data_IF_574522769851
#
_entry.id   IF_574522769851
#
_cell.length_a   1.000
_cell.length_b   1.000
_cell.length_c   1.000
_cell.angle_alpha   90.00
_cell.angle_beta   90.00
_cell.angle_gamma   90.00
#
_symmetry.space_group_name_H-M   'P 1'
#
loop_
_entity.id
_entity.type
_entity.pdbx_description
1 polymer ?
#
# COMPACT_ATOMS: atom_id res chain seq x y z
N UNK A 1 -2.63 27.95 -5.21
CA UNK A 1 -1.68 26.48 -5.24
C UNK A 1 -2.12 26.28 -3.27
N UNK A 2 -1.28 26.32 -2.59
CA UNK A 2 -1.05 25.71 -0.91
C UNK A 2 -2.86 26.13 -0.62
N UNK A 3 -3.81 26.91 -0.37
CA UNK A 3 -5.10 26.48 -0.30
C UNK A 3 -5.53 25.04 -0.52
N UNK A 4 -5.32 24.64 -1.81
CA UNK A 4 -5.97 23.74 -2.78
C UNK A 4 -5.00 22.34 -2.20
N UNK A 5 -3.76 22.64 -2.12
CA UNK A 5 -2.85 21.38 -0.96
C UNK A 5 -3.72 21.45 0.60
N UNK A 6 -4.31 22.50 1.00
CA UNK A 6 -4.32 22.60 2.87
C UNK A 6 -5.79 21.84 2.23
N UNK A 7 -6.68 22.39 1.46
CA UNK A 7 -8.15 21.06 1.14
C UNK A 7 -8.08 20.37 0.80
N UNK A 8 -6.84 19.76 0.25
CA UNK A 8 -6.93 18.25 -0.09
C UNK A 8 -6.36 17.41 1.00
N UNK A 9 -5.49 17.67 1.65
CA UNK A 9 -4.95 17.81 2.92
C UNK A 9 -6.39 17.03 3.85
N UNK A 10 -6.91 18.34 4.31
CA UNK A 10 -8.58 18.08 5.47
C UNK A 10 -9.24 17.05 4.57
N UNK A 11 -9.55 16.76 3.24
CA UNK A 11 -10.29 15.68 2.76
C UNK A 11 -9.88 14.56 2.68
N UNK A 12 -8.42 14.49 2.70
CA UNK A 12 -7.71 12.87 2.83
C UNK A 12 -7.82 12.89 4.21
N UNK A 13 -7.56 13.83 5.32
CA UNK A 13 -8.09 13.00 6.85
C UNK A 13 -9.46 13.11 7.24
N UNK A 14 -10.03 13.79 6.82
CA UNK A 14 -11.89 13.15 6.58
C UNK A 14 -12.04 12.21 6.11
N UNK A 15 -11.60 11.63 5.03
CA UNK A 15 -11.61 10.60 4.28
C UNK A 15 -10.84 9.39 5.50
N UNK A 16 -9.75 9.74 5.83
CA UNK A 16 -9.17 8.89 6.55
C UNK A 16 -9.66 8.02 7.76
N UNK A 17 -10.74 8.79 8.53
CA UNK A 17 -11.67 8.38 9.73
C UNK A 17 -12.71 7.78 9.03
N UNK A 18 -13.15 7.89 8.40
CA UNK A 18 -14.98 7.47 7.81
C UNK A 18 -14.75 6.04 7.70
N UNK A 19 -15.55 5.33 9.00
CA UNK A 19 -15.99 4.16 8.87
C UNK A 19 -16.40 4.05 7.40
N UNK A 20 -16.29 2.01 7.39
CA UNK A 20 -17.55 1.41 6.34
C UNK A 20 -18.58 1.02 7.52
N UNK A 21 -19.76 0.78 6.70
CA UNK A 21 -20.63 0.17 7.32
C UNK A 21 -20.39 -0.98 8.05
N UNK A 22 -21.13 -1.65 9.00
CA UNK A 22 -20.56 -3.13 9.64
C UNK A 22 -20.63 -4.58 8.73
N UNK A 23 -19.88 -5.10 8.42
CA UNK A 23 -20.03 -6.32 7.52
C UNK A 23 -20.59 -7.75 8.68
N UNK A 24 -21.60 -8.09 8.29
CA UNK A 24 -22.60 -8.91 8.71
C UNK A 24 -22.81 -10.20 8.11
N UNK A 25 -22.51 -9.81 6.41
CA UNK A 25 -22.95 -11.17 5.49
C UNK A 25 -21.50 -11.20 4.25
N UNK A 26 -21.27 -11.93 3.81
CA UNK A 26 -20.57 -12.41 2.34
C UNK A 26 -21.23 -12.36 1.52
N UNK A 27 -20.52 -12.73 0.33
CA UNK A 27 -21.48 -13.53 -0.84
C UNK A 27 -20.43 -14.29 -1.25
N UNK A 28 -20.67 -15.69 -1.85
CA UNK A 28 -19.81 -16.22 -2.31
C UNK A 28 -20.43 -17.84 -2.91
N UNK A 29 -20.23 -18.40 -3.97
CA UNK A 29 -21.22 -19.10 -5.18
C UNK A 29 -22.74 -18.28 -5.12
N UNK A 30 -23.05 -16.69 -5.37
CA UNK A 30 -24.22 -16.95 -5.50
C UNK A 30 -25.00 -16.68 -4.07
N UNK A 31 -24.82 -17.15 -3.07
CA UNK A 31 -25.09 -17.04 -1.65
C UNK A 31 -24.96 -16.08 -0.90
N UNK A 32 -25.68 -15.16 -0.23
CA UNK A 32 -25.27 -14.59 1.11
C UNK A 32 -25.06 -15.61 2.46
N UNK A 33 -24.02 -15.17 3.03
CA UNK A 33 -23.41 -16.28 4.00
C UNK A 33 -22.97 -14.92 5.27
N UNK A 34 -24.29 -15.44 6.37
CA UNK A 34 -23.83 -14.58 8.04
C UNK A 34 -22.17 -15.01 8.46
N UNK A 35 -22.03 -13.98 9.02
CA UNK A 35 -20.84 -13.65 9.88
C UNK A 35 -21.17 -13.59 11.32
N UNK A 36 -20.33 -14.80 12.07
CA UNK A 36 -18.98 -15.43 11.63
C UNK A 36 -19.63 -16.73 11.31
N UNK A 37 -19.20 -17.27 9.97
CA UNK A 37 -19.28 -18.87 9.23
C UNK A 37 -18.61 -19.50 9.80
N UNK A 38 -18.81 -20.48 10.53
CA UNK A 38 -18.38 -21.68 11.14
C UNK A 38 -18.60 -23.52 10.53
N UNK A 39 -17.62 -24.01 10.89
CA UNK A 39 -17.59 -25.01 9.92
C UNK A 39 -16.78 -25.89 10.83
N UNK A 40 -17.48 -26.81 11.78
CA UNK A 40 -17.03 -27.84 12.51
C UNK A 40 -16.31 -29.57 11.89
N UNK A 41 -17.45 -29.39 11.24
CA UNK A 41 -17.19 -30.66 10.23
C UNK A 41 -16.70 -30.67 9.17
N UNK A 42 -15.43 -32.13 8.80
CA UNK A 42 -15.14 -32.43 7.58
C UNK A 42 -16.29 -33.11 7.06
N UNK A 43 -16.47 -33.07 5.47
CA UNK A 43 -17.35 -33.79 5.31
C UNK A 43 -16.02 -34.76 4.55
N UNK A 44 -16.23 -36.21 5.10
CA UNK A 44 -14.83 -36.86 5.05
C UNK A 44 -14.73 -37.60 3.48
N UNK A 45 -14.91 -36.57 2.84
CA UNK A 45 -15.23 -36.30 0.71
C UNK A 45 -13.57 -36.38 0.55
N UNK A 46 -13.20 -37.20 0.14
CA UNK A 46 -11.64 -36.90 -0.66
C UNK A 46 -11.76 -35.86 -1.08
N UNK A 47 -10.97 -35.13 -0.67
CA UNK A 47 -10.43 -33.67 -1.80
C UNK A 47 -10.03 -34.18 -3.40
N UNK A 48 -10.83 -33.38 -4.06
CA UNK A 48 -10.06 -33.43 -5.48
C UNK A 48 -9.01 -32.77 -5.59
N UNK A 49 -7.34 -33.32 -6.17
CA UNK A 49 -6.05 -33.46 -6.33
C UNK A 49 -6.15 -31.75 -6.83
N UNK A 50 -6.93 -31.51 -7.67
CA UNK A 50 -6.78 -30.05 -8.31
C UNK A 50 -7.09 -29.33 -7.46
N UNK A 51 -8.29 -29.45 -6.78
CA UNK A 51 -8.82 -28.10 -5.67
C UNK A 51 -7.67 -27.76 -4.36
N UNK A 52 -7.02 -29.21 -3.77
CA UNK A 52 -6.35 -29.31 -2.79
C UNK A 52 -4.79 -28.07 -2.97
N UNK A 53 -4.28 -28.99 -4.82
CA UNK A 53 -2.94 -28.16 -5.06
C UNK A 53 -3.37 -26.27 -4.79
N UNK A 54 -4.55 -26.14 -5.98
CA UNK A 54 -4.79 -24.80 -5.85
C UNK A 54 -5.01 -23.93 -4.89
N UNK A 55 -5.54 -24.55 -3.69
CA UNK A 55 -5.99 -23.76 -2.14
C UNK A 55 -4.28 -24.30 -1.93
N UNK A 56 -3.54 -25.08 -2.07
CA UNK A 56 -2.02 -24.97 -1.58
C UNK A 56 -1.52 -23.58 -1.97
N UNK A 57 -1.71 -23.24 -3.46
CA UNK A 57 -0.61 -22.23 -4.00
C UNK A 57 -1.59 -21.06 -3.66
N UNK A 58 -2.66 -21.08 -3.26
CA UNK A 58 -3.29 -19.46 -2.83
C UNK A 58 -2.66 -19.61 -1.58
N UNK A 59 -2.53 -20.34 -0.78
CA UNK A 59 -2.09 -20.36 0.99
C UNK A 59 -0.86 -19.53 0.68
N UNK A 60 0.14 -20.22 0.16
CA UNK A 60 1.27 -19.43 -0.59
C UNK A 60 1.61 -18.53 -0.63
N UNK A 61 0.69 -17.68 -1.54
CA UNK A 61 0.53 -16.25 -1.55
C UNK A 61 0.00 -15.46 -0.25
N UNK A 62 -1.39 -15.79 0.16
CA UNK A 62 -1.72 -14.96 1.16
C UNK A 62 -2.22 -15.61 2.75
N UNK A 63 -1.82 -16.88 2.61
CA UNK A 63 -1.80 -17.51 3.94
C UNK A 63 -1.03 -17.40 4.80
N UNK A 64 -1.09 -17.55 6.16
CA UNK A 64 -0.21 -17.52 7.13
C UNK A 64 -0.31 -18.46 7.99
N UNK A 65 1.25 -19.12 8.88
CA UNK A 65 1.24 -19.92 9.62
C UNK A 65 1.52 -19.24 10.94
N UNK A 66 0.82 -19.03 12.03
CA UNK A 66 1.20 -18.35 13.29
C UNK A 66 1.30 -19.62 14.22
N UNK A 67 1.12 -19.38 15.57
CA UNK A 67 0.89 -19.62 16.89
C UNK A 67 0.74 -18.71 17.98
N UNK A 68 -0.38 -18.73 18.29
CA UNK A 68 -1.02 -17.73 19.16
C UNK A 68 -1.45 -18.63 20.49
N UNK A 69 -1.30 -18.06 22.05
CA UNK A 69 -0.70 -18.57 23.37
C UNK A 69 -0.46 -20.08 22.89
N UNK A 70 0.41 -20.77 22.74
CA UNK A 70 1.03 -21.73 22.44
C UNK A 70 0.24 -22.83 21.49
N UNK A 71 -1.11 -22.49 20.65
CA UNK A 71 -1.64 -22.57 19.91
C UNK A 71 -0.98 -22.50 18.54
N UNK A 72 -1.16 -23.71 17.54
CA UNK A 72 -0.96 -23.36 15.67
C UNK A 72 -2.07 -22.93 15.59
N UNK A 73 -1.97 -21.59 14.66
CA UNK A 73 -3.09 -21.40 13.59
C UNK A 73 -2.65 -21.11 12.33
N UNK A 74 -4.02 -21.86 10.96
CA UNK A 74 -3.55 -21.01 9.77
C UNK A 74 -4.89 -20.18 9.70
N UNK A 75 -4.30 -19.06 8.70
CA UNK A 75 -5.09 -17.73 8.43
C UNK A 75 -4.88 -17.43 6.96
N UNK A 76 -6.04 -16.90 6.55
CA UNK A 76 -5.91 -16.30 4.94
C UNK A 76 -6.95 -15.05 5.51
N UNK A 77 -6.27 -13.87 5.10
CA UNK A 77 -7.33 -12.56 4.80
C UNK A 77 -7.54 -12.10 3.64
N UNK A 78 -8.91 -12.01 3.21
CA UNK A 78 -9.13 -11.02 1.98
C UNK A 78 -10.09 -9.84 2.35
N UNK A 79 -9.83 -9.15 1.26
CA UNK A 79 -10.92 -7.79 0.77
C UNK A 79 -11.88 -8.42 0.55
N UNK A 80 -13.12 -7.45 0.77
CA UNK A 80 -14.12 -7.47 0.48
C UNK A 80 -14.12 -7.02 -1.17
N UNK A 81 -14.79 -7.50 -2.51
CA UNK A 81 -15.94 -8.51 -1.90
C UNK A 81 -15.34 -9.63 -2.35
N UNK A 82 -14.07 -10.14 -2.26
CA UNK A 82 -13.66 -11.52 -3.11
C UNK A 82 -13.18 -12.42 -2.01
N UNK A 83 -14.31 -12.75 -1.40
CA UNK A 83 -14.44 -13.70 -0.31
C UNK A 83 -14.38 -15.21 -0.52
N UNK A 84 -14.72 -15.69 -1.58
CA UNK A 84 -15.25 -16.82 -2.16
C UNK A 84 -14.32 -17.97 -1.87
N UNK A 85 -13.06 -17.59 -1.96
CA UNK A 85 -11.86 -18.35 -1.23
C UNK A 85 -11.78 -18.92 0.16
N UNK A 86 -12.22 -18.22 0.94
CA UNK A 86 -12.31 -18.53 2.24
C UNK A 86 -13.58 -19.53 2.50
N UNK A 87 -14.79 -19.22 1.69
CA UNK A 87 -15.42 -20.51 1.67
C UNK A 87 -14.92 -21.45 1.53
N UNK A 88 -14.46 -21.68 0.62
CA UNK A 88 -13.51 -23.09 0.17
C UNK A 88 -13.31 -23.47 1.06
N UNK A 89 -12.18 -22.36 2.20
CA UNK A 89 -11.41 -22.89 3.09
C UNK A 89 -12.19 -23.53 4.51
N UNK A 90 -13.07 -22.59 4.75
CA UNK A 90 -13.73 -22.76 5.81
C UNK A 90 -14.43 -24.31 5.19
N UNK A 91 -15.25 -24.57 4.37
CA UNK A 91 -15.95 -25.70 3.54
C UNK A 91 -15.21 -27.05 3.21
N UNK A 92 -13.45 -26.80 3.33
CA UNK A 92 -12.94 -28.04 3.03
C UNK A 92 -11.62 -28.62 3.81
N UNK A 93 -11.37 -27.06 5.57
CA UNK A 93 -10.95 -28.02 6.39
C UNK A 93 -11.16 -27.21 7.61
N UNK A 94 -12.66 -26.78 7.49
CA UNK A 94 -13.24 -26.54 8.44
C UNK A 94 -12.99 -24.79 9.03
N UNK A 95 -13.02 -24.55 10.75
CA UNK A 95 -12.64 -23.05 11.07
C UNK A 95 -13.73 -22.37 10.66
N UNK A 96 -13.24 -20.99 10.90
CA UNK A 96 -14.05 -19.77 11.10
C UNK A 96 -13.81 -18.61 10.25
N UNK A 97 -14.68 -18.46 9.26
CA UNK A 97 -14.40 -16.65 8.83
C UNK A 97 -15.12 -15.88 9.60
N UNK A 98 -14.60 -14.74 9.72
CA UNK A 98 -15.29 -13.37 10.25
C UNK A 98 -14.27 -11.96 10.11
N UNK A 99 -15.16 -11.23 10.40
CA UNK A 99 -14.50 -10.07 10.22
C UNK A 99 -13.06 -9.04 11.06
N UNK A 100 -11.82 -9.50 9.88
CA UNK A 100 -11.06 -9.43 10.79
C UNK A 100 -10.38 -7.29 10.74
N UNK A 101 -10.91 -6.91 9.42
CA UNK A 101 -10.82 -5.33 9.46
C UNK A 101 -12.14 -4.71 9.34
N UNK A 102 -12.72 -3.73 9.74
CA UNK A 102 -13.94 -3.62 9.52
C UNK A 102 -13.94 -2.15 8.13
N UNK A 103 -12.21 -1.90 7.80
CA UNK A 103 -12.74 -0.71 6.83
C UNK A 103 -12.81 0.64 7.61
N UNK A 104 -11.51 1.07 7.09
CA UNK A 104 -11.51 2.91 6.85
C UNK A 104 -11.05 4.08 6.10
N UNK A 105 -11.58 4.46 5.41
CA UNK A 105 -11.63 4.98 4.36
C UNK A 105 -11.42 4.38 3.12
N UNK A 106 -10.24 4.55 2.89
CA UNK A 106 -9.59 3.75 1.33
C UNK A 106 -9.61 2.54 1.65
N UNK A 107 -9.32 1.81 2.95
CA UNK A 107 -9.17 0.54 3.19
C UNK A 107 -10.34 -0.26 3.02
N UNK A 108 -10.93 -1.05 2.27
CA UNK A 108 -11.57 -1.78 2.23
C UNK A 108 -11.79 -3.10 3.75
N UNK A 109 -12.90 -3.38 3.94
CA UNK A 109 -13.09 -4.26 4.83
C UNK A 109 -12.29 -5.31 4.40
N UNK A 110 -11.86 -6.07 5.43
CA UNK A 110 -11.16 -7.32 5.63
C UNK A 110 -11.55 -8.65 6.46
N UNK A 111 -12.07 -10.09 5.87
CA UNK A 111 -12.42 -11.16 6.48
C UNK A 111 -11.04 -11.98 6.61
N UNK A 112 -11.07 -12.70 7.58
CA UNK A 112 -10.39 -13.40 7.74
C UNK A 112 -11.15 -15.20 8.13
N UNK A 113 -10.62 -15.89 7.29
CA UNK A 113 -10.96 -17.41 7.72
C UNK A 113 -9.35 -17.56 8.52
N UNK A 114 -9.61 -18.56 9.69
CA UNK A 114 -9.10 -18.69 10.60
C UNK A 114 -9.83 -20.27 11.24
N UNK A 115 -8.24 -21.25 11.27
CA UNK A 115 -8.74 -22.24 11.87
C UNK A 115 -7.27 -22.62 13.12
N UNK A 116 -7.78 -23.66 14.18
CA UNK A 116 -6.75 -23.34 15.05
C UNK A 116 -6.38 -25.23 15.71
N UNK A 117 -5.74 -25.15 16.14
CA UNK A 117 -5.44 -26.04 17.08
C UNK A 117 -5.08 -27.57 16.50
N UNK A 118 -5.90 -28.45 17.09
CA UNK A 118 -5.47 -29.53 16.55
C UNK A 118 -6.26 -29.62 14.69
N UNK A 119 -7.18 -29.13 14.63
CA UNK A 119 -7.87 -28.76 13.66
C UNK A 119 -6.89 -28.32 12.47
N UNK A 120 -6.17 -27.42 13.04
CA UNK A 120 -4.99 -26.71 12.02
C UNK A 120 -4.09 -27.75 12.01
N UNK A 121 -3.75 -28.58 12.61
CA UNK A 121 -2.38 -29.67 12.87
C UNK A 121 -3.25 -30.46 11.80
N UNK A 122 -4.36 -31.04 11.43
CA UNK A 122 -4.78 -31.64 9.67
C UNK A 122 -4.91 -31.12 8.62
N UNK A 123 -5.15 -29.64 8.83
CA UNK A 123 -4.90 -28.74 7.52
C UNK A 123 -3.75 -28.80 7.20
N UNK A 124 -2.77 -28.60 8.09
CA UNK A 124 -1.44 -28.49 7.77
C UNK A 124 -0.83 -29.46 7.30
N UNK A 125 -1.05 -30.81 7.48
CA UNK A 125 -0.76 -31.81 7.07
C UNK A 125 -1.69 -32.33 5.64
N UNK A 126 -2.39 -31.90 5.53
CA UNK A 126 -3.26 -31.72 4.03
C UNK A 126 -2.61 -30.88 3.22
N UNK A 127 -2.21 -29.87 3.65
CA UNK A 127 -1.75 -28.92 2.49
C UNK A 127 -0.24 -28.82 2.50
N UNK A 128 0.97 -29.37 3.61
CA UNK A 128 2.16 -29.02 3.37
C UNK A 128 2.51 -30.18 2.19
N UNK A 129 2.38 -30.71 1.69
CA UNK A 129 2.56 -31.78 0.40
C UNK A 129 2.90 -31.37 -0.98
N UNK A 130 1.52 -30.56 -0.87
CA UNK A 130 1.13 -29.33 -2.04
C UNK A 130 1.95 -27.94 -1.73
N UNK A 131 1.79 -27.45 -1.39
CA UNK A 131 2.57 -26.09 -0.79
C UNK A 131 4.09 -26.06 -0.98
N UNK A 132 4.67 -25.31 -1.90
CA UNK A 132 5.93 -24.98 -2.21
C UNK A 132 6.84 -23.61 -1.30
N UNK A 133 5.76 -22.68 -0.36
CA UNK A 133 6.67 -21.23 -0.10
C UNK A 133 6.66 -21.75 1.22
N UNK A 134 5.08 -22.22 1.64
CA UNK A 134 4.95 -22.34 3.10
C UNK A 134 5.36 -23.63 3.80
N UNK A 135 5.87 -24.68 2.67
CA UNK A 135 6.13 -26.12 2.89
C UNK A 135 6.43 -26.02 4.66
N UNK A 136 7.51 -25.61 5.30
CA UNK A 136 8.32 -26.99 6.35
C UNK A 136 7.51 -25.44 7.21
N UNK A 137 6.66 -24.49 7.23
CA UNK A 137 6.42 -24.11 8.24
C UNK A 137 4.71 -24.84 8.45
N UNK A 138 4.43 -25.11 7.54
CA UNK A 138 3.13 -25.94 7.59
C UNK A 138 3.43 -27.49 8.18
N UNK A 139 4.73 -28.05 7.61
CA UNK A 139 5.24 -29.06 8.67
C UNK A 139 5.58 -29.35 9.79
N UNK A 140 5.93 -27.70 10.60
CA UNK A 140 5.93 -27.40 11.86
C UNK A 140 4.88 -27.54 12.31
N UNK A 141 3.40 -27.07 12.04
CA UNK A 141 1.78 -26.68 12.18
C UNK A 141 1.56 -28.32 11.91
N UNK A 142 1.97 -29.12 11.37
CA UNK A 142 1.33 -30.77 11.17
C UNK A 142 1.94 -30.85 12.26
N UNK A 143 2.91 -31.16 13.00
CA UNK A 143 3.31 -32.21 13.83
C UNK A 143 3.57 -30.94 14.84
N UNK A 144 2.68 -30.28 15.05
CA UNK A 144 2.21 -29.36 16.47
C UNK A 144 2.45 -30.30 17.80
N UNK A 145 2.95 -30.43 18.77
CA UNK A 145 3.29 -30.90 19.80
C UNK A 145 2.31 -30.87 21.07
N UNK A 146 1.76 -31.97 21.52
CA UNK A 146 0.70 -32.27 22.43
C UNK A 146 0.69 -31.76 23.54
N UNK A 147 2.29 -31.73 23.56
CA UNK A 147 3.08 -31.19 25.02
C UNK A 147 3.48 -29.70 25.42
N UNK A 148 2.98 -28.87 26.61
CA UNK A 148 3.24 -27.54 26.44
C UNK A 148 4.65 -27.00 26.57
N UNK A 149 5.75 -27.92 27.26
CA UNK A 149 7.25 -27.78 27.11
C UNK A 149 7.05 -27.49 25.57
N UNK A 150 7.42 -28.81 24.55
CA UNK A 150 7.83 -28.72 23.23
C UNK A 150 6.78 -27.82 22.23
N UNK A 151 6.08 -27.41 22.88
CA UNK A 151 5.23 -26.07 21.60
C UNK A 151 6.09 -24.98 22.09
N UNK A 152 7.03 -24.68 22.49
CA UNK A 152 7.74 -23.39 22.62
C UNK A 152 8.50 -23.64 21.73
N UNK A 153 9.30 -24.54 21.60
CA UNK A 153 10.39 -24.91 20.98
C UNK A 153 9.78 -24.94 19.04
N UNK A 154 8.43 -25.59 19.26
CA UNK A 154 7.60 -25.90 17.98
C UNK A 154 7.42 -23.89 17.60
N UNK A 155 6.98 -23.11 18.31
CA UNK A 155 6.77 -21.69 17.91
C UNK A 155 8.46 -21.05 17.44
N UNK A 156 9.38 -21.06 18.32
CA UNK A 156 10.59 -20.72 18.18
C UNK A 156 11.01 -21.20 16.35
N UNK A 157 10.81 -22.41 16.26
CA UNK A 157 11.02 -23.09 15.06
C UNK A 157 10.12 -22.31 13.79
N UNK A 158 8.91 -22.37 13.85
CA UNK A 158 7.97 -21.50 13.16
C UNK A 158 8.80 -20.04 13.04
N UNK A 159 8.87 -19.36 14.03
CA UNK A 159 9.09 -17.81 13.98
C UNK A 159 10.58 -17.56 13.54
N UNK A 160 11.49 -18.67 13.45
CA UNK A 160 12.92 -18.52 12.45
C UNK A 160 12.30 -19.03 11.49
N UNK A 161 11.33 -19.73 10.53
CA UNK A 161 10.93 -19.86 9.15
C UNK A 161 10.44 -18.48 8.70
N UNK A 162 9.39 -18.11 9.74
CA UNK A 162 9.31 -16.63 9.13
C UNK A 162 10.27 -15.47 9.55
N UNK A 163 11.01 -15.53 10.29
CA UNK A 163 12.27 -14.56 9.48
C UNK A 163 12.86 -14.54 7.99
N UNK A 164 13.10 -16.08 8.02
CA UNK A 164 14.06 -16.48 6.45
C UNK A 164 13.15 -16.49 5.36
N UNK A 165 13.57 -16.04 4.20
CA UNK A 165 13.41 -16.22 2.92
C UNK A 165 13.92 -17.34 2.82
N UNK A 166 12.81 -18.70 2.61
CA UNK A 166 12.94 -20.12 2.20
C UNK A 166 13.68 -20.73 1.19
N UNK A 167 15.11 -21.14 1.07
CA UNK A 167 16.31 -21.18 -0.16
C UNK A 167 15.93 -21.91 -1.00
N UNK A 168 14.49 -23.14 -0.87
CA UNK A 168 14.87 -24.27 -1.75
C UNK A 168 13.39 -24.54 -2.65
N UNK A 169 13.14 -23.90 -3.21
CA UNK A 169 12.05 -23.69 -4.33
C UNK A 169 12.52 -24.87 -5.10
N UNK A 170 13.59 -25.03 -5.38
CA UNK A 170 13.37 -26.20 -7.02
C UNK A 170 13.36 -27.31 -6.64
N UNK A 171 12.52 -28.11 -5.79
CA UNK A 171 12.90 -29.39 -6.15
C UNK A 171 11.21 -29.84 -5.81
N UNK A 172 10.27 -28.77 -5.55
CA UNK A 172 9.11 -29.34 -5.73
C UNK A 172 8.19 -29.40 -7.35
N UNK A 173 7.54 -30.59 -7.20
CA UNK A 173 7.10 -30.48 -8.33
C UNK A 173 5.97 -30.04 -8.35
N UNK A 174 5.74 -28.89 -9.44
CA UNK A 174 3.92 -28.05 -9.61
C UNK A 174 3.37 -28.22 -10.89
N UNK A 175 1.91 -28.15 -10.17
CA UNK A 175 0.30 -28.27 -11.46
C UNK A 175 0.37 -27.20 -11.71
N UNK A 176 -0.50 -26.45 -12.30
CA UNK A 176 -1.00 -25.77 -13.24
C UNK A 176 -2.19 -24.83 -11.87
N UNK A 177 -2.74 -25.80 -11.79
CA UNK A 177 -3.88 -25.55 -10.55
C UNK A 177 -3.12 -25.21 -9.14
N UNK A 178 -1.85 -25.57 -8.79
CA UNK A 178 -1.10 -24.86 -8.00
C UNK A 178 -0.92 -23.12 -8.08
N UNK A 179 -0.18 -23.41 -9.17
CA UNK A 179 0.08 -21.69 -10.20
C UNK A 179 -1.14 -20.83 -10.53
N UNK A 180 -2.74 -20.98 -10.49
CA UNK A 180 -3.65 -20.77 -10.50
C UNK A 180 -3.66 -20.27 -9.31
N UNK A 181 -4.21 -21.10 -8.13
CA UNK A 181 -3.84 -20.62 -6.91
C UNK A 181 -3.21 -19.76 -6.71
N UNK A 182 -1.94 -19.42 -6.75
CA UNK A 182 -0.78 -18.57 -6.40
C UNK A 182 -1.17 -17.20 -6.72
N UNK A 183 -1.22 -17.65 -7.94
CA UNK A 183 -1.74 -15.88 -9.09
C UNK A 183 -3.01 -14.93 -8.71
N UNK A 184 -4.03 -16.54 -7.91
CA UNK A 184 -5.05 -15.57 -7.32
C UNK A 184 -5.12 -14.88 -6.11
N UNK A 185 -3.20 -15.00 -5.59
CA UNK A 185 -3.20 -14.18 -4.38
C UNK A 185 -2.05 -13.19 -4.44
N UNK A 186 -1.41 -13.91 -5.47
CA UNK A 186 -0.05 -12.68 -5.64
C UNK A 186 0.03 -12.01 -6.99
N UNK A 187 -0.51 -12.61 -7.62
CA UNK A 187 -0.64 -12.22 -9.12
C UNK A 187 -1.76 -10.96 -9.60
N UNK A 188 -1.53 -9.98 -10.69
CA UNK A 188 -2.15 -9.04 -11.13
C UNK A 188 -2.42 -9.29 -12.71
N UNK A 189 -3.20 -8.97 -13.47
CA UNK A 189 -3.29 -8.94 -14.57
C UNK A 189 -4.18 -7.52 -15.05
N UNK A 190 -3.21 -6.56 -15.76
CA UNK A 190 -3.23 -5.44 -15.93
C UNK A 190 -3.28 -5.03 -17.35
N UNK A 191 -4.57 -4.08 -17.75
CA UNK A 191 -4.03 -3.00 -18.96
C UNK A 191 -3.55 -1.99 -18.82
N UNK A 192 -2.51 -1.86 -19.53
CA UNK A 192 -1.71 -0.78 -19.88
C UNK A 192 -1.72 0.36 -20.61
N UNK A 193 -1.69 1.46 -20.54
CA UNK A 193 -2.54 2.97 -21.15
C UNK A 193 -2.07 3.00 -22.27
N UNK A 194 -0.39 2.76 -22.38
CA UNK A 194 0.45 2.72 -23.52
C UNK A 194 1.42 1.75 -23.42
N UNK A 195 1.70 1.04 -24.29
CA UNK A 195 1.40 0.48 -25.91
C UNK A 195 0.00 -0.43 -25.29
N UNK A 196 -1.05 -0.34 -25.89
CA UNK A 196 -2.23 -0.93 -25.61
C UNK A 196 -2.48 -2.13 -25.40
N UNK A 197 -1.92 -2.33 -23.87
CA UNK A 197 -1.39 -3.92 -23.92
C UNK A 197 -1.79 -4.38 -22.27
N UNK A 198 -2.18 -5.72 -22.25
CA UNK A 198 -1.85 -6.75 -21.33
C UNK A 198 -0.80 -6.96 -21.03
N UNK A 199 -0.49 -6.97 -19.39
CA UNK A 199 0.60 -7.21 -18.14
C UNK A 199 -0.51 -8.47 -17.26
N UNK A 200 0.59 -9.33 -17.55
CA UNK A 200 0.30 -10.22 -16.32
C UNK A 200 1.69 -10.51 -15.35
N UNK A 201 1.38 -9.96 -13.98
CA UNK A 201 2.65 -10.26 -13.13
C UNK A 201 2.34 -10.71 -12.07
N UNK A 202 3.16 -11.14 -11.38
CA UNK A 202 3.18 -12.09 -10.36
C UNK A 202 4.50 -11.30 -8.99
N UNK A 203 4.21 -10.64 -7.87
CA UNK A 203 4.71 -9.97 -6.95
C UNK A 203 5.21 -10.60 -5.70
N UNK A 204 6.64 -10.69 -5.71
CA UNK A 204 7.31 -11.67 -4.10
C UNK A 204 8.28 -11.09 -4.12
N UNK A 205 8.26 -11.65 -2.39
CA UNK A 205 9.62 -11.15 -1.45
C UNK A 205 10.82 -11.81 -1.80
N UNK A 206 10.59 -13.06 -2.15
CA UNK A 206 11.37 -13.83 -2.14
C UNK A 206 11.61 -14.15 -4.01
N UNK A 207 12.89 -13.66 -4.19
CA UNK A 207 13.19 -13.79 -5.79
C UNK A 207 13.20 -15.30 -6.24
N UNK A 208 13.88 -15.86 -5.16
CA UNK A 208 14.02 -17.37 -5.62
C UNK A 208 12.02 -18.17 -6.28
N UNK A 209 11.25 -17.95 -5.43
CA UNK A 209 9.91 -18.42 -5.94
C UNK A 209 9.64 -17.60 -7.43
N UNK A 210 9.82 -16.87 -7.54
CA UNK A 210 10.01 -16.13 -8.75
C UNK A 210 10.64 -16.55 -10.12
N UNK A 211 11.78 -17.10 -9.70
CA UNK A 211 12.87 -17.47 -10.62
C UNK A 211 12.43 -19.31 -10.86
N UNK A 212 11.79 -19.74 -10.03
CA UNK A 212 11.11 -20.96 -10.22
C UNK A 212 9.49 -20.74 -10.92
N UNK A 213 9.09 -19.92 -10.33
CA UNK A 213 7.49 -19.79 -11.16
C UNK A 213 8.00 -19.03 -12.62
N UNK A 214 9.32 -18.47 -13.19
CA UNK A 214 9.44 -18.16 -14.59
C UNK A 214 10.07 -19.20 -14.97
N UNK A 215 10.54 -20.26 -14.71
CA UNK A 215 11.92 -21.45 -14.80
C UNK A 215 10.63 -22.71 -15.62
N UNK A 216 9.30 -22.14 -15.18
CA UNK A 216 7.77 -23.16 -14.56
C UNK A 216 7.16 -22.60 -16.23
N UNK A 217 6.70 -21.70 -16.22
CA UNK A 217 6.19 -21.12 -17.33
C UNK A 217 7.16 -21.27 -18.58
N UNK A 218 8.48 -21.25 -18.44
CA UNK A 218 9.22 -21.61 -19.62
C UNK A 218 9.51 -22.84 -20.08
N UNK A 219 9.01 -24.09 -19.30
CA UNK A 219 9.36 -25.03 -19.54
C UNK A 219 8.16 -25.59 -20.55
N UNK A 220 6.75 -25.23 -19.69
CA UNK A 220 5.44 -25.79 -20.26
C UNK A 220 5.30 -24.74 -21.72
N UNK A 221 5.25 -23.65 -21.31
CA UNK A 221 4.79 -22.93 -22.78
C UNK A 221 5.79 -22.15 -23.71
N UNK A 222 7.04 -22.45 -23.28
CA UNK A 222 8.32 -21.47 -23.90
C UNK A 222 7.97 -20.04 -23.60
N UNK A 223 7.44 -19.35 -22.89
CA UNK A 223 7.53 -18.08 -22.09
C UNK A 223 8.78 -17.29 -21.80
N UNK A 224 8.86 -16.55 -22.64
CA UNK A 224 10.43 -15.81 -22.15
C UNK A 224 9.43 -14.08 -21.22
N UNK A 225 10.12 -14.86 -19.97
CA UNK A 225 9.44 -13.21 -19.31
C UNK A 225 10.09 -12.38 -19.08
N UNK A 226 9.89 -11.16 -18.64
CA UNK A 226 10.57 -9.74 -18.05
C UNK A 226 10.66 -9.80 -16.86
N UNK A 227 11.80 -9.38 -16.14
CA UNK A 227 11.78 -9.25 -15.04
C UNK A 227 12.76 -7.92 -14.89
N UNK A 228 11.54 -7.55 -13.40
CA UNK A 228 11.88 -6.28 -12.83
C UNK A 228 11.99 -6.13 -11.11
N UNK A 229 12.63 -4.98 -10.91
CA UNK A 229 13.23 -5.11 -9.36
C UNK A 229 12.39 -3.53 -9.35
N UNK A 230 11.17 -3.72 -8.15
CA UNK A 230 10.92 -2.35 -7.57
C UNK A 230 11.40 -1.86 -6.55
N UNK A 231 12.31 -0.81 -6.30
CA UNK A 231 12.97 -0.72 -5.19
C UNK A 231 12.20 0.21 -4.10
N UNK A 232 11.21 0.64 -4.39
CA UNK A 232 10.21 0.74 -2.96
C UNK A 232 9.64 0.02 -2.02
N UNK A 233 9.73 -1.29 -1.74
CA UNK A 233 9.38 -2.26 -1.48
C UNK A 233 9.81 -3.32 -1.12
N UNK A 234 11.68 -3.54 -1.73
CA UNK A 234 12.20 -4.88 -1.88
C UNK A 234 11.13 -5.91 -2.07
N UNK A 235 10.36 -5.53 -3.40
CA UNK A 235 9.75 -6.64 -3.86
C UNK A 235 10.06 -6.69 -5.50
N UNK A 236 10.56 -8.00 -5.73
CA UNK A 236 10.51 -8.23 -6.94
C UNK A 236 8.50 -8.59 -7.80
N UNK A 237 9.48 -8.43 -9.20
CA UNK A 237 8.38 -8.58 -9.68
C UNK A 237 8.83 -9.30 -11.39
N UNK A 238 8.26 -10.63 -11.67
CA UNK A 238 7.63 -11.41 -12.87
C UNK A 238 7.00 -10.98 -13.58
N UNK A 239 7.10 -10.30 -14.92
CA UNK A 239 6.01 -9.65 -15.99
C UNK A 239 5.81 -10.53 -16.96
N UNK A 240 5.18 -10.54 -17.75
CA UNK A 240 4.63 -11.44 -19.46
C UNK A 240 3.94 -9.86 -19.75
N UNK A 241 4.20 -9.32 -20.74
CA UNK A 241 3.82 -8.17 -21.73
C UNK A 241 3.60 -8.52 -23.06
N UNK A 242 4.00 -9.25 -23.44
CA UNK A 242 3.61 -10.08 -24.90
C UNK A 242 2.37 -10.39 -25.54
N UNK A 243 1.52 -9.62 -26.16
CA UNK A 243 -0.01 -10.00 -26.20
C UNK A 243 -0.04 -11.76 -26.49
N UNK A 244 0.42 -11.90 -27.45
CA UNK A 244 -0.03 -13.56 -27.76
C UNK A 244 0.62 -14.55 -26.37
N UNK A 245 1.18 -14.76 -25.84
CA UNK A 245 2.03 -15.05 -24.85
C UNK A 245 1.49 -14.72 -22.60
N UNK A 246 0.82 -13.41 -23.28
CA UNK A 246 0.10 -13.35 -21.53
C UNK A 246 -1.52 -13.97 -22.19
N UNK A 247 -1.95 -14.02 -23.65
CA UNK A 247 -3.44 -14.87 -23.90
C UNK A 247 -3.05 -16.12 -23.38
N UNK A 248 -2.10 -16.56 -24.19
CA UNK A 248 -1.61 -18.29 -23.77
C UNK A 248 -1.29 -18.73 -22.03
N UNK A 249 -1.17 -17.82 -20.98
CA UNK A 249 -1.12 -17.46 -19.98
C UNK A 249 -2.77 -17.63 -19.41
N UNK A 250 -2.98 -16.60 -19.59
CA UNK A 250 -4.47 -16.60 -19.08
C UNK A 250 -5.36 -17.43 -19.65
N UNK A 251 -5.21 -18.60 -20.74
CA UNK A 251 -6.13 -19.55 -21.02
C UNK A 251 -5.58 -20.52 -20.27
N UNK A 252 -4.20 -20.64 -20.11
CA UNK A 252 -4.02 -22.01 -19.21
C UNK A 252 -4.11 -21.62 -17.97
N UNK A 253 -4.56 -20.74 -17.01
CA UNK A 253 -4.42 -20.49 -15.80
C UNK A 253 -5.95 -20.61 -15.64
N UNK A 254 -7.14 -20.12 -16.60
CA UNK A 254 -8.36 -20.29 -16.87
C UNK A 254 -8.74 -21.76 -16.68
N UNK A 255 -8.07 -22.74 -17.63
CA UNK A 255 -8.37 -24.29 -17.91
C UNK A 255 -7.88 -25.31 -16.52
N UNK A 256 -6.82 -24.53 -16.07
CA UNK A 256 -6.40 -24.98 -14.72
C UNK A 256 -7.02 -24.39 -13.28
N UNK A 257 -8.22 -23.57 -13.45
CA UNK A 257 -8.81 -22.97 -11.86
C UNK A 257 -8.60 -21.32 -11.39
N UNK A 258 -8.01 -21.26 -12.45
CA UNK A 258 -8.10 -19.39 -11.96
C UNK A 258 -9.23 -19.18 -11.43
N UNK A 259 -9.95 -18.43 -10.34
CA UNK A 259 -10.95 -18.34 -9.32
C UNK A 259 -11.31 -16.58 -9.37
N UNK A 260 -10.54 -16.26 -8.54
CA UNK A 260 -10.83 -14.95 -8.17
C UNK A 260 -10.39 -13.75 -9.44
N UNK A 261 -9.13 -14.21 -10.02
CA UNK A 261 -8.96 -13.33 -11.15
C UNK A 261 -9.72 -13.60 -12.53
N UNK A 262 -10.59 -15.04 -12.24
CA UNK A 262 -11.46 -15.35 -13.67
C UNK A 262 -12.03 -14.11 -14.55
N UNK A 263 -13.05 -13.45 -13.77
CA UNK A 263 -13.50 -12.10 -14.76
C UNK A 263 -12.22 -11.52 -15.35
N UNK A 264 -11.28 -10.73 -14.56
CA UNK A 264 -10.46 -10.15 -14.99
C UNK A 264 -9.61 -10.87 -16.48
N UNK A 265 -9.46 -12.46 -16.68
CA UNK A 265 -8.73 -12.99 -17.70
C UNK A 265 -9.54 -12.89 -18.37
N UNK A 266 -11.01 -13.53 -18.11
CA UNK A 266 -12.28 -13.63 -19.47
C UNK A 266 -12.02 -12.26 -20.13
N UNK A 267 -11.86 -10.98 -19.15
CA UNK A 267 -12.09 -9.87 -19.95
C UNK A 267 -11.08 -9.07 -20.84
N UNK A 268 -9.77 -9.64 -20.06
CA UNK A 268 -8.54 -9.65 -20.85
C UNK A 268 -8.45 -10.21 -22.52
N UNK A 269 -8.76 -11.78 -22.48
CA UNK A 269 -8.93 -12.13 -23.73
C UNK A 269 -9.41 -11.96 -24.54
N UNK A 270 -11.14 -10.96 -24.28
CA UNK A 270 -11.50 -10.03 -25.05
C UNK A 270 -10.87 -9.17 -25.74
N UNK A 271 -9.60 -8.25 -25.39
CA UNK A 271 -9.31 -7.46 -25.26
C UNK A 271 -8.52 -7.15 -27.09
N UNK A 272 -9.39 -5.91 -27.30
CA UNK A 272 -9.10 -6.16 -28.77
C UNK A 272 -8.72 -4.27 -29.26
N UNK A 273 -8.36 -3.46 -30.54
CA UNK A 273 -7.64 -2.44 -30.63
C UNK A 273 -8.92 -1.53 -30.22
N UNK A 274 -10.27 -2.24 -31.15
CA UNK A 274 -11.47 -1.12 -31.05
C UNK A 274 -12.59 -1.20 -29.56
N UNK A 275 -12.25 -1.77 -28.66
CA UNK A 275 -12.61 -2.14 -27.65
C UNK A 275 -11.96 -1.58 -25.85
N UNK A 276 -10.79 -1.46 -26.46
CA UNK A 276 -9.20 -1.40 -25.70
C UNK A 276 -10.07 -0.52 -23.71
N UNK A 277 -10.41 0.83 -24.58
CA UNK A 277 -11.14 1.57 -23.56
C UNK A 277 -11.95 1.25 -22.50
N UNK A 278 -12.40 0.39 -22.89
CA UNK A 278 -13.88 -0.34 -22.18
C UNK A 278 -13.13 -1.32 -21.36
N UNK A 279 -12.53 -2.31 -22.28
CA UNK A 279 -11.78 -3.02 -21.56
C UNK A 279 -10.57 -2.68 -20.32
N UNK A 280 -10.08 -1.45 -20.54
CA UNK A 280 -9.04 -0.83 -19.62
C UNK A 280 -10.18 -0.42 -18.58
N UNK A 281 -11.13 0.52 -18.55
CA UNK A 281 -11.95 1.05 -17.38
C UNK A 281 -12.95 -0.11 -16.42
N UNK A 282 -13.51 -1.63 -17.21
CA UNK A 282 -13.70 -2.63 -17.11
C UNK A 282 -12.78 -3.42 -15.67
N UNK A 283 -11.60 -3.42 -16.20
CA UNK A 283 -10.44 -4.25 -15.63
C UNK A 283 -9.89 -3.35 -14.23
N UNK A 284 -9.93 -2.01 -14.24
CA UNK A 284 -9.57 -1.21 -13.14
C UNK A 284 -11.20 -1.22 -12.68
N UNK A 285 -12.01 -1.63 -12.34
CA UNK A 285 -13.42 -1.88 -11.53
C UNK A 285 -12.65 -2.89 -10.93
N UNK A 286 -12.56 -3.86 -11.83
CA UNK A 286 -12.45 -5.24 -10.82
C UNK A 286 -11.10 -4.92 -9.87
N UNK A 287 -10.12 -4.78 -10.35
CA UNK A 287 -8.76 -4.51 -10.02
C UNK A 287 -9.00 -4.07 -8.43
N UNK A 288 -10.09 -3.86 -7.83
CA UNK A 288 -9.86 -3.13 -6.50
C UNK A 288 -9.46 -2.02 -6.46
N UNK A 289 -9.96 -1.03 -5.24
CA UNK A 289 -9.85 0.16 -4.99
C UNK A 289 -8.12 0.89 -4.90
N UNK A 290 -7.15 0.21 -4.62
CA UNK A 290 -5.74 0.69 -4.30
C UNK A 290 -5.19 1.33 -5.33
N UNK A 291 -5.67 1.37 -6.80
CA UNK A 291 -5.63 2.33 -7.78
C UNK A 291 -6.90 3.81 -7.96
N UNK A 292 -7.96 3.50 -7.44
CA UNK A 292 -8.77 4.22 -8.07
C UNK A 292 -8.43 5.92 -8.59
N UNK A 293 -7.62 6.63 -7.73
CA UNK A 293 -7.29 7.71 -7.50
C UNK A 293 -5.48 7.61 -7.97
N UNK A 294 -5.26 6.96 -8.45
CA UNK A 294 -3.77 7.02 -9.78
C UNK A 294 -4.11 6.43 -10.89
N UNK A 295 -5.08 6.28 -11.40
CA UNK A 295 -5.57 6.25 -12.29
C UNK A 295 -6.52 7.25 -13.29
N UNK A 296 -5.66 8.02 -14.19
CA UNK A 296 -6.51 9.05 -14.83
C UNK A 296 -7.60 8.36 -16.14
N UNK A 297 -8.76 8.83 -15.97
CA UNK A 297 -9.62 8.89 -17.51
C UNK A 297 -8.18 8.64 -18.89
N UNK A 298 -8.82 8.39 -19.97
CA UNK A 298 -8.27 8.97 -21.13
C UNK A 298 -7.91 10.50 -21.33
N UNK A 299 -9.06 10.68 -20.86
CA UNK A 299 -9.68 12.65 -21.39
C UNK A 299 -8.51 12.95 -20.30
N UNK A 300 -8.53 12.05 -18.72
CA UNK A 300 -7.93 12.95 -17.95
C UNK A 300 -5.92 12.69 -17.79
N UNK A 301 -5.83 11.66 -18.42
CA UNK A 301 -4.28 11.27 -19.06
C UNK A 301 -3.94 12.55 -20.18
N UNK A 302 -4.95 12.55 -21.31
CA UNK A 302 -4.33 13.47 -22.30
C UNK A 302 -4.62 15.04 -21.62
N UNK A 303 -5.16 15.47 -20.84
CA UNK A 303 -5.02 16.53 -20.10
C UNK A 303 -4.19 17.09 -19.50
N UNK A 304 -3.76 15.75 -18.56
CA UNK A 304 -2.34 15.98 -17.05
C UNK A 304 -1.42 15.81 -17.90
N UNK A 305 -0.92 15.29 -19.20
CA UNK A 305 0.13 15.03 -20.25
C UNK A 305 0.78 16.47 -20.43
N UNK A 306 0.13 17.32 -21.17
CA UNK A 306 0.70 18.94 -20.88
C UNK A 306 1.21 19.50 -19.34
N UNK A 307 0.39 19.14 -18.55
CA UNK A 307 0.56 19.86 -17.01
C UNK A 307 1.95 19.34 -16.42
N UNK A 308 1.95 17.53 -17.04
CA UNK A 308 3.23 16.86 -16.39
C UNK A 308 4.45 17.79 -17.14
N UNK A 309 4.05 17.79 -18.54
CA UNK A 309 5.47 18.65 -19.14
C UNK A 309 6.15 19.56 -18.60
N UNK A 310 4.55 20.43 -17.94
CA UNK A 310 5.31 21.72 -17.91
C UNK A 310 5.84 21.71 -16.54
N UNK A 311 5.14 21.01 -15.53
CA UNK A 311 5.71 20.96 -14.02
C UNK A 311 7.02 20.14 -14.45
N UNK A 312 7.39 19.53 -15.00
CA UNK A 312 8.76 18.81 -14.99
C UNK A 312 9.67 20.15 -15.86
N UNK A 313 9.29 21.08 -16.72
CA UNK A 313 9.75 22.05 -16.73
C UNK A 313 10.29 23.13 -15.76
N UNK A 314 9.00 23.50 -14.79
CA UNK A 314 9.31 24.28 -13.78
C UNK A 314 10.20 23.51 -12.47
N UNK A 315 10.03 22.87 -12.16
CA UNK A 315 11.00 21.75 -11.56
C UNK A 315 13.11 21.53 -11.91
N UNK A 316 12.83 21.64 -13.63
CA UNK A 316 14.16 21.65 -13.62
C UNK A 316 14.68 23.38 -13.80
N UNK A 317 13.96 24.40 -13.66
CA UNK A 317 14.19 25.63 -13.72
C UNK A 317 13.99 25.74 -12.49
N UNK A 318 13.29 25.28 -11.46
CA UNK A 318 13.75 25.23 -9.76
C UNK A 318 14.97 24.74 -9.51
N UNK A 319 15.42 23.66 -10.04
CA UNK A 319 17.05 23.04 -9.91
C UNK A 319 17.96 23.81 -9.93
N UNK A 320 17.59 25.14 -11.34
CA UNK A 320 18.60 25.93 -12.14
C UNK A 320 18.71 26.73 -10.96
N UNK A 321 17.15 27.47 -10.51
CA UNK A 321 17.55 28.71 -9.89
C UNK A 321 18.54 27.99 -8.16
N UNK A 322 17.85 27.18 -7.98
CA UNK A 322 18.47 26.80 -6.55
C UNK A 322 20.56 26.83 -6.99
N UNK A 323 20.83 26.34 -7.58
CA UNK A 323 21.68 25.51 -7.96
C UNK A 323 22.42 27.16 -8.37
N UNK A 324 21.91 28.09 -8.78
CA UNK A 324 22.55 29.33 -9.04
C UNK A 324 22.70 30.06 -7.40
N UNK A 325 21.32 30.30 -6.67
CA UNK A 325 21.54 30.88 -5.59
C UNK A 325 22.65 29.96 -4.49
N UNK A 326 22.94 28.67 -4.58
CA UNK A 326 23.65 28.12 -3.55
C UNK A 326 25.07 28.52 -4.50
N UNK A 327 25.54 28.71 -5.75
CA UNK A 327 26.26 29.32 -6.32
C UNK A 327 26.60 30.67 -5.80
N UNK A 328 25.95 31.70 -5.80
CA UNK A 328 25.92 32.97 -5.49
C UNK A 328 25.84 32.95 -3.74
N UNK A 329 25.64 31.80 -2.88
CA UNK A 329 25.51 32.27 -1.47
C UNK A 329 27.25 31.73 -1.51
N UNK A 330 27.23 30.92 -1.96
CA UNK A 330 29.57 30.26 -1.89
C UNK A 330 29.98 31.32 -2.28
N UNK A 331 29.85 31.97 -3.60
CA UNK A 331 30.78 33.40 -3.63
C UNK A 331 30.66 34.31 -2.91
N UNK A 332 29.28 34.59 -1.95
CA UNK A 332 29.36 35.46 -1.05
C UNK A 332 30.39 35.47 0.47
N UNK A 333 30.14 33.86 0.28
CA UNK A 333 31.03 33.64 1.44
C UNK A 333 32.54 33.73 1.18
N UNK A 334 32.46 32.66 0.23
CA UNK A 334 34.16 33.22 -0.50
C UNK A 334 34.76 34.50 -0.29
N UNK A 335 34.02 35.80 -0.84
CA UNK A 335 34.47 36.83 -0.73
C UNK A 335 34.62 37.63 0.83
N UNK A 336 33.51 36.66 1.81
CA UNK A 336 33.90 37.14 3.31
C UNK A 336 34.74 36.56 3.56
N UNK A 337 35.29 35.17 3.33
CA UNK A 337 36.12 34.42 3.94
C UNK A 337 37.87 35.18 3.24
N UNK A 338 38.07 35.37 1.97
CA UNK A 338 39.00 36.36 1.62
C UNK A 338 38.85 37.88 2.58
N UNK A 339 37.74 38.97 2.52
CA UNK A 339 37.50 40.03 3.73
C UNK A 339 38.32 39.74 4.63
N UNK A 340 38.26 38.48 5.18
CA UNK A 340 38.69 38.29 6.71
C UNK A 340 40.14 37.47 6.72
N UNK A 341 40.98 37.84 5.48
CA UNK A 341 42.04 37.04 5.66
C UNK A 341 42.38 36.10 4.82
N UNK A 342 41.52 34.92 4.58
CA UNK A 342 41.78 33.69 3.87
C UNK A 342 42.58 33.77 2.80
N UNK A 343 43.07 32.73 2.27
CA UNK A 343 43.43 33.13 1.35
C UNK A 343 43.36 31.59 -0.01
N UNK A 344 43.52 31.91 -0.87
CA UNK A 344 43.26 30.51 -1.81
C UNK A 344 44.93 30.15 -2.43
N UNK A 345 45.32 29.24 -2.29
CA UNK A 345 46.41 28.34 -2.81
C UNK A 345 45.81 27.53 -3.63
N UNK A 346 46.58 27.18 -4.88
CA UNK A 346 46.36 25.65 -5.55
C UNK A 346 44.62 25.15 -5.89
N UNK A 347 43.66 26.35 -5.83
CA UNK A 347 42.51 25.52 -5.70
C UNK A 347 41.51 25.59 -4.66
N UNK A 348 42.15 25.34 -3.26
CA UNK A 348 41.85 25.24 -2.11
C UNK A 348 41.53 26.55 -1.13
N UNK A 349 40.50 26.80 -0.80
CA UNK A 349 40.49 28.13 0.36
C UNK A 349 40.82 27.50 1.57
N UNK A 350 42.16 28.16 1.65
CA UNK A 350 42.63 27.91 3.64
C UNK A 350 42.58 28.90 4.29
N UNK A 351 41.74 28.81 5.06
CA UNK A 351 41.22 29.97 6.16
C UNK A 351 42.80 29.78 7.31
N UNK A 352 43.86 31.46 6.94
CA UNK A 352 44.36 31.38 8.34
C UNK A 352 44.18 32.03 8.68
N UNK A 353 43.95 31.49 10.09
CA UNK A 353 43.65 32.41 11.23
C UNK A 353 44.66 32.57 11.69
N UNK A 354 45.57 34.30 11.11
CA UNK A 354 46.46 35.04 11.80
C UNK A 354 45.92 35.05 13.20
N UNK A 355 45.98 34.54 14.28
CA UNK A 355 46.30 35.16 15.68
C UNK A 355 46.35 36.49 15.77
N UNK A 356 45.99 37.73 16.04
CA UNK A 356 46.99 39.00 16.96
C UNK A 356 47.99 38.16 17.95
N UNK A 357 48.86 38.70 17.48
CA UNK A 357 49.99 38.99 18.71
C UNK A 357 49.64 39.59 19.93
N UNK A 358 48.60 39.85 20.09
CA UNK A 358 48.93 40.77 21.22
C UNK A 358 47.69 40.09 22.31
N UNK A 359 47.70 39.57 22.95
CA UNK A 359 47.14 39.08 24.13
C UNK A 359 47.78 38.00 24.67
N UNK A 360 49.10 38.29 25.21
CA UNK A 360 49.84 37.03 25.71
C UNK A 360 50.55 38.45 27.10
N UNK A 361 50.37 38.51 28.05
CA UNK A 361 50.72 38.30 29.48
C UNK A 361 49.68 39.17 30.44
N UNK A 362 50.22 38.34 31.51
CA UNK A 362 49.23 38.49 33.19
C UNK A 362 47.91 38.44 33.06
N UNK A 363 47.71 37.41 33.95
CA UNK A 363 48.45 37.39 35.69
C UNK A 363 47.57 35.66 35.72
N UNK A 364 48.77 35.70 36.88
CA UNK A 364 48.64 33.86 37.12
C UNK A 364 48.48 33.86 38.76
N UNK A 365 47.95 32.46 38.80
CA UNK A 365 47.40 32.11 40.49
C UNK A 365 46.29 32.28 41.12
N UNK A 366 45.29 31.45 41.42
CA UNK A 366 45.18 31.13 42.73
C UNK A 366 44.03 29.81 43.15
N UNK A 367 43.97 29.03 43.94
CA UNK A 367 42.99 28.86 44.80
C UNK A 367 41.94 27.47 43.96
N UNK A 368 42.81 26.35 44.40
CA UNK A 368 42.21 24.77 44.84
C UNK A 368 40.81 25.27 46.01
N UNK A 369 40.18 24.13 45.62
CA UNK A 369 38.74 24.03 46.40
C UNK A 369 38.13 23.23 45.90
N UNK A 370 37.25 22.23 45.96
CA UNK A 370 36.21 20.95 45.64
C UNK A 370 34.63 21.44 45.25
N UNK A 371 34.39 20.94 43.86
CA UNK A 371 32.96 20.61 44.15
C UNK A 371 32.11 19.63 44.60
N UNK A 372 31.32 20.09 46.15
CA UNK A 372 30.05 19.77 46.59
C UNK A 372 28.78 20.49 46.06
N UNK A 373 28.05 20.07 46.26
CA UNK A 373 26.50 20.56 46.42
C UNK A 373 26.17 21.40 45.97
N UNK A 374 24.85 20.94 45.10
CA UNK A 374 23.38 21.17 45.20
C UNK A 374 23.03 22.89 45.70
N UNK A 375 21.92 23.46 44.55
CA UNK A 375 21.42 24.54 44.68
C UNK A 375 20.62 24.81 43.76
N UNK A 376 19.50 26.01 43.51
CA UNK A 376 18.26 25.01 43.91
C UNK A 376 17.18 25.95 42.72
N UNK A 377 15.98 25.43 42.96
CA UNK A 377 14.89 26.12 42.80
C UNK A 377 14.67 27.74 42.49
N UNK A 378 14.86 28.67 41.78
CA UNK A 378 15.16 29.84 41.74
C UNK A 378 13.68 30.79 40.43
N UNK A 379 12.50 30.98 40.76
CA UNK A 379 11.34 31.51 40.05
C UNK A 379 12.04 32.57 39.62
N UNK A 380 11.68 33.28 38.59
CA UNK A 380 11.83 34.89 38.08
C UNK A 380 10.53 35.34 38.46
N UNK A 381 9.85 35.90 39.34
CA UNK A 381 9.07 37.12 39.70
C UNK A 381 9.63 38.24 38.26
N UNK A 382 8.87 38.62 37.30
CA UNK A 382 9.16 39.24 36.43
C UNK A 382 7.30 40.35 36.26
N UNK A 383 7.81 41.52 36.58
CA UNK A 383 6.41 42.09 37.09
C UNK A 383 6.03 42.78 35.39
N UNK A 384 4.45 42.79 36.25
CA UNK A 384 3.23 42.84 34.80
C UNK A 384 4.01 44.34 34.48
N UNK A 385 4.63 44.79 33.44
CA UNK A 385 4.21 46.14 32.60
C UNK A 385 2.78 45.75 31.84
N UNK A 386 1.95 46.43 32.56
CA UNK A 386 0.30 47.09 31.83
C UNK A 386 0.62 48.30 30.44
N UNK A 387 1.39 46.97 29.08
CA UNK A 387 0.76 47.82 28.32
C UNK A 387 -0.44 48.00 27.76
N UNK A 388 -0.63 49.90 26.61
CA UNK A 388 -1.82 49.28 26.65
C UNK A 388 -2.66 49.03 25.55
N UNK A 389 -4.00 49.05 26.21
CA UNK A 389 -4.80 48.45 25.08
C UNK A 389 -4.68 49.44 23.57
N UNK A 390 -4.42 48.72 22.75
CA UNK A 390 -4.80 49.58 21.56
C UNK A 390 -6.04 49.46 21.22
N UNK A 391 -6.95 50.81 20.75
CA UNK A 391 -7.91 50.48 20.53
C UNK A 391 -8.10 49.61 19.09
N UNK A 392 -8.49 48.76 18.52
CA UNK A 392 -8.87 47.94 17.24
C UNK A 392 -8.61 49.44 16.25
N UNK A 393 -7.92 49.44 15.33
CA UNK A 393 -8.10 50.39 14.49
C UNK A 393 -9.04 49.83 13.54
N UNK A 394 -9.87 50.37 13.03
CA UNK A 394 -10.81 50.16 12.20
C UNK A 394 -10.07 50.28 10.65
N UNK A 395 -9.61 48.80 10.31
CA UNK A 395 -9.66 48.40 8.85
C UNK A 395 -10.38 49.04 7.66
N UNK A 396 -10.47 50.13 7.16
CA UNK A 396 -11.17 50.77 6.00
C UNK A 396 -10.75 50.09 4.56
N UNK A 397 -11.92 49.03 4.37
CA UNK A 397 -11.56 48.55 3.32
C UNK A 397 -11.91 49.29 1.84
N UNK A 398 -11.11 49.27 0.63
CA UNK A 398 -11.50 49.83 -0.24
C UNK A 398 -12.78 49.19 -0.76
N UNK A 399 -13.30 50.28 -1.62
CA UNK A 399 -14.88 49.61 -2.21
C UNK A 399 -14.44 48.14 -3.51
N UNK A 400 -13.09 48.12 -3.65
CA UNK A 400 -12.68 46.83 -4.68
C UNK A 400 -12.15 46.18 -4.07
N UNK A 401 -11.76 46.30 -2.56
CA UNK A 401 -11.50 44.84 -1.96
C UNK A 401 -12.89 44.06 -1.42
N UNK A 402 -14.13 45.05 -1.25
CA UNK A 402 -15.37 44.53 -0.91
C UNK A 402 -16.09 43.77 -2.19
N UNK A 403 -15.82 44.69 -3.27
CA UNK A 403 -16.37 44.08 -4.57
C UNK A 403 -15.47 42.28 -4.77
N UNK A 404 -14.23 42.89 -4.41
CA UNK A 404 -13.69 41.28 -5.12
C UNK A 404 -14.05 40.03 -3.82
N UNK A 405 -14.28 40.55 -2.69
CA UNK A 405 -14.50 39.54 -1.68
C UNK A 405 -16.01 38.84 -2.50
N UNK A 406 -17.41 39.84 -2.35
CA UNK A 406 -18.39 39.31 -2.81
C UNK A 406 -18.05 38.50 -3.92
N UNK A 407 -17.43 38.36 -5.23
CA UNK A 407 -17.12 38.05 -6.27
C UNK A 407 -16.62 36.68 -5.88
N UNK A 408 -15.54 36.48 -5.06
CA UNK A 408 -14.75 35.48 -4.44
C UNK A 408 -16.14 34.32 -3.62
N UNK A 409 -16.38 34.94 -2.97
CA UNK A 409 -18.25 34.25 -2.14
C UNK A 409 -18.84 34.16 -3.09
N UNK A 410 -19.55 34.84 -4.46
CA UNK A 410 -20.52 34.29 -4.92
C UNK A 410 -20.09 33.05 -5.79
N UNK A 411 -18.27 32.92 -6.32
CA UNK A 411 -17.61 31.95 -6.82
C UNK A 411 -17.49 30.94 -6.37
N UNK A 412 -17.43 30.86 -4.88
CA UNK A 412 -17.23 29.55 -3.88
C UNK A 412 -18.58 29.20 -3.81
N UNK A 413 -19.15 30.06 -3.62
CA UNK A 413 -20.82 29.90 -3.60
C UNK A 413 -21.36 28.79 -4.80
N UNK A 414 -21.29 29.55 -5.91
CA UNK A 414 -21.48 29.05 -7.16
C UNK A 414 -20.95 27.65 -7.46
N UNK A 415 -19.65 27.29 -7.36
CA UNK A 415 -18.76 26.05 -6.96
C UNK A 415 -19.15 24.95 -6.42
N UNK A 416 -19.59 25.72 -5.09
CA UNK A 416 -20.01 24.21 -4.23
C UNK A 416 -21.16 23.79 -4.09
N UNK A 417 -22.98 25.01 -4.96
CA UNK A 417 -23.93 24.51 -5.12
C UNK A 417 -23.92 24.03 -6.82
N UNK A 418 -23.12 23.62 -7.25
CA UNK A 418 -22.97 22.91 -9.18
C UNK A 418 -22.20 21.78 -8.74
N UNK A 419 -20.93 21.90 -8.62
CA UNK A 419 -19.59 20.76 -8.39
C UNK A 419 -19.55 20.18 -7.33
N UNK A 420 -20.22 20.09 -5.90
CA UNK A 420 -19.96 18.93 -5.02
C UNK A 420 -21.28 18.15 -5.66
N UNK A 421 -23.10 18.94 -5.95
CA UNK A 421 -23.70 17.65 -5.59
C UNK A 421 -23.09 16.77 -7.10
N UNK A 422 -22.77 17.11 -8.76
CA UNK A 422 -22.26 16.49 -9.56
C UNK A 422 -21.38 15.33 -8.87
N UNK A 423 -20.24 15.82 -7.93
CA UNK A 423 -19.54 14.91 -7.91
C UNK A 423 -20.00 13.99 -6.68
N UNK A 424 -20.46 14.32 -5.59
CA UNK A 424 -21.37 13.35 -5.07
C UNK A 424 -22.38 12.29 -5.53
N UNK A 425 -22.99 12.82 -6.55
CA UNK A 425 -23.91 11.81 -7.45
C UNK A 425 -22.96 10.87 -8.31
N UNK A 426 -21.66 11.37 -8.62
CA UNK A 426 -20.83 10.45 -9.10
C UNK A 426 -20.14 9.22 -8.17
N UNK A 427 -19.78 10.20 -6.84
CA UNK A 427 -19.04 9.02 -6.52
C UNK A 427 -20.44 7.75 -5.55
N UNK A 428 -21.56 8.66 -5.19
CA UNK A 428 -22.78 8.01 -4.92
C UNK A 428 -23.02 6.65 -5.82
N UNK A 429 -22.98 6.96 -7.17
CA UNK A 429 -23.54 6.39 -8.35
C UNK A 429 -22.10 4.50 -8.30
N UNK A 430 -21.06 5.09 -7.58
CA UNK A 430 -19.81 4.37 -7.26
C UNK A 430 -19.98 3.61 -6.13
N UNK A 431 -20.01 4.33 -5.03
CA UNK A 431 -19.89 3.63 -3.82
C UNK A 431 -21.55 3.04 -3.73
N UNK A 432 -22.58 3.72 -3.64
CA UNK A 432 -23.76 3.00 -3.66
C UNK A 432 -24.76 2.78 -4.78
N UNK A 433 -24.58 2.37 -5.88
CA UNK A 433 -24.80 1.88 -6.86
C UNK A 433 -26.32 2.21 -6.79
N UNK A 434 -26.96 1.11 -5.91
CA UNK A 434 -28.39 0.51 -5.50
C UNK A 434 -29.23 1.34 -4.78
N UNK A 435 -28.85 2.19 -4.16
CA UNK A 435 -28.46 3.22 -3.23
C UNK A 435 -28.72 4.81 -2.88
N UNK A 436 -28.37 5.17 -4.09
CA UNK A 436 -27.81 6.76 -4.96
C UNK A 436 -29.19 7.65 -4.71
N UNK A 437 -30.22 6.97 -4.33
CA UNK A 437 -30.83 7.93 -3.54
C UNK A 437 -30.79 8.12 -2.33
N UNK A 438 -30.60 7.32 -1.53
CA UNK A 438 -30.10 7.64 0.04
C UNK A 438 -28.54 8.05 0.68
N UNK A 439 -28.29 7.99 -0.68
CA UNK A 439 -26.18 8.54 -0.81
C UNK A 439 -26.55 9.83 -0.89
N UNK A 440 -27.29 10.18 -2.14
CA UNK A 440 -27.59 11.67 -2.11
C UNK A 440 -28.79 12.59 -0.79
N UNK A 441 -29.77 11.62 -0.59
CA UNK A 441 -29.96 12.34 0.57
C UNK A 441 -28.93 12.24 2.48
N UNK A 442 -28.46 11.67 2.69
CA UNK A 442 -27.40 11.87 3.50
C UNK A 442 -26.27 12.78 3.04
N UNK A 443 -25.52 13.14 1.31
CA UNK A 443 -25.03 13.87 1.50
C UNK A 443 -25.44 14.93 1.46
N UNK A 444 -26.92 15.51 1.16
CA UNK A 444 -27.46 16.86 1.38
C UNK A 444 -27.52 16.74 2.67
N UNK A 445 -27.92 16.24 3.29
CA UNK A 445 -27.83 16.27 5.15
C UNK A 445 -26.79 16.73 6.00
N UNK A 446 -25.70 16.89 4.82
CA UNK A 446 -24.10 16.71 5.98
C UNK A 446 -23.67 17.88 5.15
N UNK A 447 -24.06 18.51 3.70
CA UNK A 447 -23.80 19.52 3.39
C UNK A 447 -24.43 21.07 3.15
N UNK A 448 -26.05 20.42 3.08
CA UNK A 448 -27.12 21.39 3.75
C UNK A 448 -27.16 22.27 4.73
#
# INVERSE_FOLDING_TARGET
MEALRRRIAVLKSFQSRLLWPPVTHFQAFGQSIALPYRRTERGGTVLPKNLLSYLAGFFDGDGCVSSCAGVCTLMIGQATPRQEVLYLYANTFGGTVYVHNRGIGLRQPSLQWVITGHAAQIAASQLAPECVVKHLQLRVAASWPAEKSLRLDAQHRLAALNRQSQPAVAHHGCSWAYIAGFFDAEGCISCLPQPNMLRLSVTQKSKPVLCWIDSFWYADLGLRSSWSVRRSNAVTEVSVSRQSDTRLLMRRLLDNGLFLKKPQALLGLSLEESNYADVRDRMARLSGNQGRYQTLSQEGSNEAAPLLERLQGMQQEHERLNALHVYRSLRSDIRSLLAKGASVTKGRVVAIFVASPEEADETEANKTGPLEGASPTGSPSSSMGLAGAQSPQSASWSVCGVACLMAYRLYTGFNTATWLPYLLAREGEDLWYEDQAAFMGLAKLIYG
#
